data_IF_711021683035
#
_entry.id   IF_711021683035
#
_cell.length_a   1.000
_cell.length_b   1.000
_cell.length_c   1.000
_cell.angle_alpha   90.00
_cell.angle_beta   90.00
_cell.angle_gamma   90.00
#
_symmetry.space_group_name_H-M   'P 1'
#
loop_
_entity.id
_entity.type
_entity.pdbx_description
1 polymer ?
#
# COMPACT_ATOMS: atom_id res chain seq x y z
N UNK A 1 -38.62 34.75 -9.43
CA UNK A 1 -37.51 34.56 -9.81
C UNK A 1 -36.00 35.30 -9.18
N UNK A 2 -35.70 36.08 -9.18
CA UNK A 2 -34.60 36.77 -8.59
C UNK A 2 -33.82 36.32 -7.65
N UNK A 3 -34.65 35.88 -6.67
CA UNK A 3 -33.85 35.03 -5.20
C UNK A 3 -33.26 33.64 -5.91
N UNK A 4 -33.86 32.83 -6.95
CA UNK A 4 -33.31 31.66 -7.21
C UNK A 4 -32.03 32.17 -8.00
N UNK A 5 -32.26 33.10 -9.17
CA UNK A 5 -31.15 33.09 -9.51
C UNK A 5 -29.88 33.55 -9.15
N UNK A 6 -30.15 34.52 -8.16
CA UNK A 6 -28.90 34.84 -7.02
C UNK A 6 -28.68 33.63 -6.18
N UNK A 7 -29.25 32.17 -6.12
CA UNK A 7 -28.71 31.08 -5.55
C UNK A 7 -27.87 30.94 -5.95
N UNK A 8 -28.20 30.75 -7.68
CA UNK A 8 -27.67 29.57 -8.98
C UNK A 8 -26.17 30.45 -9.23
N UNK A 9 -26.01 31.68 -9.13
CA UNK A 9 -24.79 32.02 -8.91
C UNK A 9 -23.69 31.72 -8.13
N UNK A 10 -24.02 31.26 -6.91
CA UNK A 10 -22.93 30.90 -5.84
C UNK A 10 -22.28 29.16 -5.93
N UNK A 11 -23.45 28.92 -6.84
CA UNK A 11 -23.35 27.23 -7.29
C UNK A 11 -21.78 26.63 -7.26
N UNK A 12 -21.23 27.25 -8.25
CA UNK A 12 -19.74 26.96 -8.75
C UNK A 12 -18.60 26.92 -7.87
N UNK A 13 -19.17 27.79 -6.75
CA UNK A 13 -17.85 27.51 -5.76
C UNK A 13 -18.33 27.06 -4.79
N UNK A 14 -19.22 26.55 -4.00
CA UNK A 14 -19.86 25.57 -3.29
C UNK A 14 -19.95 24.26 -3.87
N UNK A 15 -19.90 23.89 -5.27
CA UNK A 15 -20.17 22.80 -6.06
C UNK A 15 -18.47 22.31 -6.00
N UNK A 16 -17.56 23.14 -6.11
CA UNK A 16 -15.99 23.43 -5.95
C UNK A 16 -15.25 22.86 -5.06
N UNK A 17 -16.00 23.65 -4.08
CA UNK A 17 -15.38 23.07 -2.22
C UNK A 17 -16.15 21.61 -2.26
N UNK A 18 -17.34 21.41 -2.23
CA UNK A 18 -17.33 20.01 -2.12
C UNK A 18 -16.69 18.67 -2.82
N UNK A 19 -16.35 19.26 -3.78
CA UNK A 19 -15.32 18.30 -4.64
C UNK A 19 -14.01 18.03 -4.19
N UNK A 20 -13.32 19.47 -4.13
CA UNK A 20 -11.85 19.35 -3.47
C UNK A 20 -11.82 18.94 -2.05
N UNK A 21 -13.03 19.16 -1.12
CA UNK A 21 -13.11 18.57 0.10
C UNK A 21 -12.88 17.12 -0.22
N UNK A 22 -13.60 16.35 -0.94
CA UNK A 22 -13.79 14.85 -0.81
C UNK A 22 -12.37 14.61 -1.34
N UNK A 23 -12.18 15.25 -2.60
CA UNK A 23 -10.42 14.59 -2.57
C UNK A 23 -9.60 14.77 -1.65
N UNK A 24 -9.20 15.73 -1.04
CA UNK A 24 -8.39 15.73 -0.02
C UNK A 24 -8.72 14.75 1.45
N UNK A 25 -9.66 14.52 1.57
CA UNK A 25 -10.61 13.79 2.15
C UNK A 25 -9.94 12.58 1.68
N UNK A 26 -10.04 11.67 0.81
CA UNK A 26 -9.66 10.45 0.13
C UNK A 26 -8.10 10.18 0.12
N UNK A 27 -7.73 11.07 -0.26
CA UNK A 27 -5.51 11.52 -0.37
C UNK A 27 -5.33 11.70 0.98
N UNK A 28 -5.66 12.27 2.34
CA UNK A 28 -5.43 11.83 3.30
C UNK A 28 -5.70 10.96 4.22
N UNK A 29 -7.19 10.16 4.11
CA UNK A 29 -7.67 8.35 4.04
C UNK A 29 -6.70 8.08 3.77
N UNK A 30 -5.94 7.89 2.52
CA UNK A 30 -5.63 6.77 2.32
C UNK A 30 -3.90 6.82 2.37
N UNK A 31 -3.71 7.98 2.13
CA UNK A 31 -2.24 8.11 2.39
C UNK A 31 -1.31 8.24 4.39
N UNK A 32 -2.59 7.81 4.64
CA UNK A 32 -2.53 7.52 6.12
C UNK A 32 -2.69 5.83 6.33
N UNK A 33 -3.91 5.30 5.60
CA UNK A 33 -4.12 3.60 5.32
C UNK A 33 -2.54 3.48 5.02
N UNK A 34 -1.80 3.77 4.35
CA UNK A 34 -0.31 3.39 3.91
C UNK A 34 0.68 3.95 4.39
N UNK A 35 0.40 4.31 5.15
CA UNK A 35 1.64 4.83 6.81
C UNK A 35 1.37 3.96 7.73
N UNK A 36 0.06 3.60 7.82
CA UNK A 36 -0.25 3.05 9.28
C UNK A 36 0.32 1.15 9.09
N UNK A 37 0.07 1.08 7.62
CA UNK A 37 -0.09 -0.46 7.08
C UNK A 37 1.50 -0.58 6.16
N UNK A 38 2.07 0.20 6.57
CA UNK A 38 3.36 -0.13 5.18
C UNK A 38 4.81 0.07 6.21
N UNK A 39 4.90 2.17 6.77
CA UNK A 39 5.13 2.79 7.06
C UNK A 39 6.11 2.94 8.75
N UNK A 40 4.76 2.60 9.41
CA UNK A 40 5.01 3.35 10.77
C UNK A 40 5.55 2.41 11.59
N UNK A 41 6.80 2.79 12.20
CA UNK A 41 7.86 2.06 12.72
C UNK A 41 8.82 1.01 12.08
N UNK A 42 8.64 1.33 10.64
CA UNK A 42 10.21 1.05 9.51
C UNK A 42 11.23 1.93 9.76
N UNK A 43 12.48 2.08 10.40
CA UNK A 43 13.27 3.04 10.49
C UNK A 43 13.86 3.53 8.88
N UNK A 44 13.46 2.40 7.65
CA UNK A 44 14.02 2.79 6.33
C UNK A 44 13.09 3.59 5.58
N UNK A 45 12.70 3.13 6.21
CA UNK A 45 10.58 3.77 5.31
C UNK A 45 10.39 5.49 5.91
N UNK A 46 10.29 6.24 4.99
CA UNK A 46 10.40 7.79 5.68
C UNK A 46 8.75 7.71 5.24
N UNK A 47 7.49 7.85 6.23
CA UNK A 47 6.69 7.39 6.11
C UNK A 47 5.69 8.85 6.17
N UNK A 48 6.10 9.81 6.62
CA UNK A 48 5.55 11.15 6.55
C UNK A 48 5.34 11.46 4.36
N UNK A 49 6.24 10.28 3.63
CA UNK A 49 5.88 10.89 2.42
C UNK A 49 4.92 10.05 1.99
N UNK A 50 4.45 9.33 2.33
CA UNK A 50 3.00 9.02 2.05
C UNK A 50 1.88 9.95 2.35
N UNK A 51 1.73 10.85 2.73
CA UNK A 51 1.22 11.95 3.34
C UNK A 51 1.10 13.00 1.99
N UNK A 52 2.53 13.34 1.07
CA UNK A 52 2.64 14.05 0.39
C UNK A 52 1.75 14.57 -0.55
N UNK A 53 1.27 13.89 -0.97
CA UNK A 53 0.33 14.28 -1.96
C UNK A 53 -1.02 14.50 -1.21
N UNK A 54 -1.58 14.36 0.05
CA UNK A 54 -2.93 15.22 0.58
C UNK A 54 -2.52 16.29 0.63
N UNK A 55 -0.61 16.59 1.18
CA UNK A 55 -0.58 17.98 1.91
C UNK A 55 0.00 18.98 1.07
N UNK A 56 -0.15 18.69 -0.43
CA UNK A 56 -0.10 19.45 -1.68
C UNK A 56 -1.27 19.59 -2.21
N UNK A 57 -2.35 18.60 -2.44
CA UNK A 57 -3.59 18.49 -2.37
C UNK A 57 -4.60 19.72 -1.65
N UNK A 58 -4.26 19.56 0.00
CA UNK A 58 -4.56 21.03 0.68
C UNK A 58 -4.00 22.03 0.38
N UNK A 59 -2.67 22.09 0.22
CA UNK A 59 -2.08 23.58 -0.31
C UNK A 59 -2.75 23.99 -1.80
N UNK A 60 -3.12 23.17 -2.60
CA UNK A 60 -3.70 23.78 -3.61
C UNK A 60 -4.92 24.26 -3.62
N UNK A 61 -5.61 23.40 -2.56
CA UNK A 61 -6.96 23.79 -2.28
C UNK A 61 -7.11 24.92 -1.68
N UNK A 62 -6.17 25.47 -0.75
CA UNK A 62 -5.96 26.96 0.16
C UNK A 62 -5.73 28.16 -0.72
N UNK A 63 -4.70 27.93 -1.59
CA UNK A 63 -4.27 28.87 -2.76
C UNK A 63 -5.36 28.89 -3.77
N UNK A 64 -6.18 28.25 -4.34
CA UNK A 64 -7.38 28.05 -5.08
C UNK A 64 -8.49 28.66 -3.88
N UNK A 65 -9.32 28.86 -3.07
CA UNK A 65 -9.61 29.53 -2.10
C UNK A 65 -9.27 31.18 -1.72
N UNK A 66 -7.75 30.98 -1.85
CA UNK A 66 -6.88 32.53 -1.31
C UNK A 66 -7.55 32.91 -2.73
N UNK A 67 -6.84 32.18 -3.99
CA UNK A 67 -6.58 33.35 -4.82
C UNK A 67 -7.26 32.28 -6.04
N UNK A 68 -8.55 32.34 -6.54
CA UNK A 68 -9.31 31.71 -7.66
C UNK A 68 -9.06 31.65 -8.83
N UNK A 69 -8.24 32.33 -9.43
CA UNK A 69 -7.42 32.70 -10.40
C UNK A 69 -5.75 31.79 -10.65
N UNK A 70 -5.13 32.03 -9.80
CA UNK A 70 -3.94 31.32 -9.53
C UNK A 70 -3.73 30.01 -9.07
N UNK A 71 -4.60 29.85 -7.87
CA UNK A 71 -5.23 28.21 -7.70
C UNK A 71 -5.79 27.15 -8.10
N UNK A 72 -6.76 27.99 -9.39
CA UNK A 72 -7.66 27.21 -9.89
C UNK A 72 -6.73 27.47 -11.54
N UNK A 73 -6.03 28.23 -11.81
CA UNK A 73 -5.04 27.88 -12.97
C UNK A 73 -3.99 26.18 -12.59
N UNK A 74 -3.24 26.55 -11.06
CA UNK A 74 -2.58 25.61 -10.54
C UNK A 74 -3.28 24.38 -10.40
N UNK A 75 -4.60 24.18 -10.70
CA UNK A 75 -5.35 22.57 -10.03
C UNK A 75 -5.61 22.28 -11.67
N UNK A 76 -5.77 22.77 -12.39
CA UNK A 76 -6.18 22.70 -13.91
C UNK A 76 -4.68 22.10 -14.75
N UNK A 77 -3.49 22.69 -14.20
CA UNK A 77 -2.27 22.57 -14.36
C UNK A 77 -2.18 21.06 -13.91
N UNK A 78 -2.16 20.70 -12.47
CA UNK A 78 -1.42 19.50 -11.71
C UNK A 78 -2.74 18.48 -12.36
N UNK A 79 -3.74 18.53 -12.52
CA UNK A 79 -4.94 17.36 -13.10
C UNK A 79 -4.49 17.10 -14.61
N UNK A 80 -4.33 18.00 -15.23
CA UNK A 80 -3.97 18.06 -16.58
C UNK A 80 -2.20 17.18 -16.69
N UNK A 81 -1.21 17.53 -15.66
CA UNK A 81 -0.32 16.97 -15.41
C UNK A 81 0.09 15.54 -14.84
N UNK A 82 -1.15 15.33 -14.03
CA UNK A 82 -1.17 14.05 -13.63
C UNK A 82 -1.95 13.18 -14.38
N UNK A 83 -2.66 13.56 -15.41
CA UNK A 83 -3.33 12.89 -16.16
C UNK A 83 -2.48 12.04 -17.72
N UNK A 84 -1.76 13.48 -17.67
CA UNK A 84 -0.44 12.81 -19.17
C UNK A 84 0.11 11.57 -18.26
N UNK A 85 0.87 11.91 -16.63
CA UNK A 85 1.86 11.28 -16.59
C UNK A 85 1.28 9.21 -16.44
N UNK A 86 0.15 9.34 -16.20
CA UNK A 86 -0.22 7.84 -15.82
C UNK A 86 -0.93 7.56 -17.43
N UNK A 87 -1.57 8.47 -17.93
CA UNK A 87 -2.03 7.50 -19.38
C UNK A 87 -1.11 7.37 -20.10
N UNK A 88 -0.02 7.93 -20.53
CA UNK A 88 1.34 7.31 -21.72
C UNK A 88 1.80 6.25 -20.96
N UNK A 89 2.30 5.77 -19.51
CA UNK A 89 2.69 4.72 -19.63
C UNK A 89 1.53 3.67 -19.48
N UNK A 90 0.51 3.65 -19.46
CA UNK A 90 -0.40 3.02 -19.07
C UNK A 90 -1.20 2.66 -21.07
N UNK A 91 -1.04 3.13 -21.73
CA UNK A 91 -1.04 2.98 -22.95
C UNK A 91 0.07 2.41 -23.83
N UNK A 92 1.25 2.51 -23.15
CA UNK A 92 2.53 1.99 -24.09
C UNK A 92 2.18 0.62 -23.36
N UNK A 93 2.29 0.22 -22.12
CA UNK A 93 1.76 -1.27 -21.14
C UNK A 93 0.97 -1.94 -21.40
N UNK A 94 -0.08 -1.45 -22.31
CA UNK A 94 -0.92 -2.34 -22.80
C UNK A 94 -2.56 -2.60 -21.80
N UNK A 95 -1.97 -2.25 -20.31
CA UNK A 95 -3.21 -2.22 -19.47
C UNK A 95 -3.78 -0.99 -19.27
N UNK A 96 -5.03 -1.08 -20.47
CA UNK A 96 -5.67 -0.04 -20.65
C UNK A 96 -7.11 -0.61 -20.34
N UNK A 97 -7.75 -0.88 -19.05
CA UNK A 97 -9.13 -1.20 -19.00
C UNK A 97 -10.24 0.19 -18.64
N UNK A 98 -11.57 0.24 -19.66
CA UNK A 98 -12.25 1.54 -19.04
C UNK A 98 -12.09 1.52 -17.71
N UNK A 99 -12.43 1.21 -16.67
CA UNK A 99 -12.72 1.15 -14.77
C UNK A 99 -11.42 1.87 -14.47
N UNK A 100 -10.42 1.07 -15.10
CA UNK A 100 -8.97 2.21 -14.54
C UNK A 100 -8.60 3.81 -15.18
N UNK A 101 -9.21 3.52 -16.74
CA UNK A 101 -9.39 4.96 -17.15
C UNK A 101 -10.45 5.88 -16.67
N UNK A 102 -11.73 5.63 -15.90
CA UNK A 102 -12.61 6.05 -15.43
C UNK A 102 -12.69 6.48 -14.31
N UNK A 103 -11.67 5.95 -13.49
CA UNK A 103 -11.16 5.97 -12.21
C UNK A 103 -9.98 7.07 -12.00
N UNK A 104 -8.95 7.10 -12.83
CA UNK A 104 -7.98 7.82 -12.77
C UNK A 104 -8.18 9.16 -13.52
N UNK A 105 -9.55 8.94 -14.27
CA UNK A 105 -10.17 10.47 -14.86
C UNK A 105 -10.70 11.08 -13.56
N UNK A 106 -11.60 10.59 -12.75
CA UNK A 106 -12.31 11.17 -11.66
C UNK A 106 -11.31 11.65 -10.80
N UNK A 107 -10.12 11.51 -10.61
CA UNK A 107 -8.98 11.70 -10.23
C UNK A 107 -8.05 13.05 -10.25
N UNK A 108 -8.10 12.82 -11.71
CA UNK A 108 -7.31 13.82 -12.58
C UNK A 108 -7.95 15.12 -13.27
N UNK A 109 -9.39 14.09 -13.72
CA UNK A 109 -10.16 15.10 -13.88
C UNK A 109 -11.22 16.01 -12.74
N UNK A 110 -10.88 15.50 -11.27
CA UNK A 110 -11.46 16.15 -10.70
C UNK A 110 -11.18 17.18 -9.84
N UNK A 111 -9.92 17.46 -10.17
CA UNK A 111 -8.91 19.02 -10.01
C UNK A 111 -8.80 19.82 -11.06
N UNK A 112 -9.08 19.06 -11.99
CA UNK A 112 -9.19 20.07 -13.46
C UNK A 112 -10.51 21.19 -13.37
N UNK A 113 -11.47 20.30 -13.36
CA UNK A 113 -12.90 20.86 -12.72
C UNK A 113 -12.62 21.65 -11.63
N UNK A 114 -12.63 21.44 -10.26
CA UNK A 114 -12.76 22.16 -9.30
C UNK A 114 -11.83 23.03 -9.66
N UNK A 115 -10.73 23.46 -10.44
CA UNK A 115 -9.91 24.66 -10.63
C UNK A 115 -10.84 25.63 -11.75
N UNK A 116 -11.22 24.87 -12.94
CA UNK A 116 -12.58 25.61 -13.46
C UNK A 116 -13.40 25.98 -12.59
N UNK A 117 -13.89 25.60 -11.77
CA UNK A 117 -15.20 25.89 -11.06
C UNK A 117 -14.98 27.17 -9.91
N UNK A 118 -13.44 27.32 -9.14
CA UNK A 118 -12.86 28.10 -8.60
C UNK A 118 -13.02 29.88 -9.57
N UNK A 119 -12.32 29.16 -10.81
CA UNK A 119 -11.83 30.09 -11.99
C UNK A 119 -13.19 31.17 -12.12
N UNK A 120 -14.78 30.31 -12.39
CA UNK A 120 -16.08 30.47 -12.70
C UNK A 120 -16.73 31.37 -11.47
N UNK A 121 -16.17 30.93 -10.15
CA UNK A 121 -17.24 31.76 -9.19
C UNK A 121 -16.23 32.85 -8.39
N UNK A 122 -14.96 32.92 -9.06
CA UNK A 122 -14.55 34.32 -8.85
C UNK A 122 -14.73 35.23 -10.30
N UNK A 123 -15.14 34.82 -11.51
CA UNK A 123 -15.70 35.97 -12.33
C UNK A 123 -16.95 36.03 -12.28
N UNK A 124 -18.01 34.96 -11.49
CA UNK A 124 -19.58 35.28 -11.09
C UNK A 124 -20.07 36.05 -10.09
N UNK A 125 -18.98 35.59 -9.09
CA UNK A 125 -19.20 36.27 -7.71
C UNK A 125 -17.56 36.81 -6.69
N UNK A 126 -17.15 38.21 -7.85
CA UNK A 126 -15.97 38.97 -7.54
C UNK A 126 -15.83 38.78 -6.09
N UNK A 127 -15.08 39.00 -5.09
CA UNK A 127 -14.73 39.20 -3.83
C UNK A 127 -14.80 40.41 -3.59
N UNK A 128 -15.83 41.30 -2.62
CA UNK A 128 -15.29 42.42 -1.81
C UNK A 128 -14.40 42.95 -1.24
N UNK A 129 -13.93 44.11 -1.28
CA UNK A 129 -12.20 44.44 -0.80
C UNK A 129 -12.91 44.65 0.69
N UNK A 130 -13.89 44.38 1.09
CA UNK A 130 -14.53 44.30 2.80
C UNK A 130 -15.33 43.28 2.65
N UNK A 131 -15.06 42.39 3.65
CA UNK A 131 -15.89 41.11 4.52
C UNK A 131 -16.25 41.63 6.16
N UNK A 132 -17.23 41.88 6.29
CA UNK A 132 -17.58 42.38 7.63
C UNK A 132 -18.38 41.14 7.89
N UNK A 133 -18.44 39.88 7.56
CA UNK A 133 -19.11 38.84 8.00
C UNK A 133 -18.30 38.30 8.95
N UNK A 134 -19.26 37.94 10.00
CA UNK A 134 -18.89 36.93 11.46
C UNK A 134 -17.13 36.13 10.56
N UNK A 135 -16.34 35.36 11.46
CA UNK A 135 -15.07 34.71 11.33
C UNK A 135 -15.34 33.44 10.47
N UNK A 136 -16.56 32.70 11.12
CA UNK A 136 -17.08 31.63 10.99
C UNK A 136 -17.14 31.74 9.38
N UNK A 137 -18.21 32.49 9.09
CA UNK A 137 -18.75 32.59 7.52
C UNK A 137 -17.78 33.22 6.35
N UNK A 138 -16.55 33.97 7.18
CA UNK A 138 -15.62 34.17 5.98
C UNK A 138 -14.74 33.27 6.07
N UNK A 139 -14.75 32.47 7.00
CA UNK A 139 -13.40 30.97 6.81
C UNK A 139 -14.36 30.05 6.41
N UNK A 140 -15.61 29.61 6.25
CA UNK A 140 -16.44 28.71 6.29
C UNK A 140 -15.62 27.53 4.74
N UNK A 141 -15.09 27.98 4.00
CA UNK A 141 -14.86 27.52 2.73
C UNK A 141 -13.52 26.45 3.25
N UNK A 142 -12.66 27.46 3.62
CA UNK A 142 -11.20 27.27 4.21
C UNK A 142 -11.85 25.68 5.61
N UNK A 143 -12.42 25.85 6.01
CA UNK A 143 -13.03 25.07 7.36
C UNK A 143 -13.27 23.90 6.90
N UNK A 144 -14.25 23.64 5.50
CA UNK A 144 -14.67 22.61 5.33
C UNK A 144 -13.67 21.71 4.40
N UNK A 145 -12.84 22.74 3.44
CA UNK A 145 -11.83 22.09 2.57
C UNK A 145 -10.23 21.38 2.96
N UNK A 146 -10.49 21.78 4.83
CA UNK A 146 -9.20 20.90 5.68
C UNK A 146 -9.92 20.55 7.01
N UNK A 147 -10.65 21.07 7.53
CA UNK A 147 -11.12 20.55 8.89
C UNK A 147 -12.00 18.93 8.46
N UNK A 148 -12.79 18.97 7.34
CA UNK A 148 -13.22 17.82 7.20
C UNK A 148 -12.27 17.08 7.05
N UNK A 149 -11.13 16.47 6.09
CA UNK A 149 -9.95 15.97 5.57
C UNK A 149 -8.52 15.89 7.04
N UNK A 150 -9.06 17.03 7.62
CA UNK A 150 -7.90 16.67 9.31
C UNK A 150 -9.11 15.69 9.85
N UNK A 151 -10.23 16.06 10.34
CA UNK A 151 -11.13 15.26 11.01
C UNK A 151 -10.87 13.55 10.57
N UNK A 152 -11.31 13.54 9.19
CA UNK A 152 -10.48 12.11 8.81
C UNK A 152 -9.89 11.46 9.34
N UNK A 153 -8.34 12.36 9.16
CA UNK A 153 -7.24 11.93 9.50
C UNK A 153 -7.06 11.22 10.90
N UNK A 154 -7.62 12.24 12.04
CA UNK A 154 -7.76 12.19 12.88
C UNK A 154 -8.50 10.56 13.71
N UNK A 155 -9.43 10.70 12.78
CA UNK A 155 -10.29 8.96 13.20
C UNK A 155 -9.22 8.14 12.54
N UNK A 156 -8.73 7.89 11.27
CA UNK A 156 -7.89 6.99 10.79
C UNK A 156 -6.64 6.60 11.84
N UNK A 157 -5.96 7.74 12.50
CA UNK A 157 -5.15 7.97 13.80
C UNK A 157 -5.56 6.91 15.21
N UNK A 158 -6.71 7.64 15.18
CA UNK A 158 -7.47 6.61 16.63
C UNK A 158 -7.53 5.29 16.36
N UNK A 159 -8.20 5.09 15.08
CA UNK A 159 -8.50 3.55 15.18
C UNK A 159 -6.64 2.78 14.52
N UNK A 160 -5.80 3.02 14.13
CA UNK A 160 -4.47 2.62 13.77
C UNK A 160 -3.97 2.65 14.73
N UNK A 161 -3.65 3.51 15.60
CA UNK A 161 -2.37 3.64 16.05
C UNK A 161 -2.35 2.91 17.54
N UNK A 162 -3.87 2.65 18.25
CA UNK A 162 -3.79 1.40 18.95
C UNK A 162 -3.09 0.14 18.52
N UNK A 163 -3.27 -0.27 17.68
CA UNK A 163 -3.10 -1.67 16.56
C UNK A 163 -1.08 -1.23 16.69
N UNK A 164 -0.83 -0.43 15.91
CA UNK A 164 0.34 0.00 15.78
C UNK A 164 1.35 0.05 16.99
N UNK A 165 0.73 0.73 18.02
CA UNK A 165 1.76 0.96 19.33
C UNK A 165 1.53 -0.27 20.08
N UNK A 166 1.03 -1.11 19.83
CA UNK A 166 0.74 -2.45 20.85
C UNK A 166 1.52 -3.62 20.17
N UNK A 167 2.08 -3.35 19.39
CA UNK A 167 3.22 -4.32 18.17
C UNK A 167 3.66 -4.73 19.05
N UNK A 168 3.71 -6.47 19.21
CA UNK A 168 5.30 -6.82 19.68
C UNK A 168 6.15 -7.26 18.43
N UNK A 169 7.25 -6.56 19.40
CA UNK A 169 8.47 -7.22 18.62
C UNK A 169 9.47 -7.45 19.83
N UNK A 170 9.38 -8.76 19.81
CA UNK A 170 10.65 -9.55 20.58
C UNK A 170 12.43 -9.44 20.32
N UNK A 171 12.35 -8.75 18.88
CA UNK A 171 14.01 -8.58 18.68
C UNK A 171 14.61 -9.28 18.53
N UNK A 172 14.06 -10.71 18.32
CA UNK A 172 15.03 -11.82 17.90
C UNK A 172 14.94 -12.10 16.29
N UNK A 173 15.73 -12.65 15.88
CA UNK A 173 15.78 -12.25 14.17
C UNK A 173 16.44 -14.26 14.00
N UNK A 174 16.43 -15.32 15.12
CA UNK A 174 16.80 -16.57 14.95
C UNK A 174 16.22 -17.44 14.23
N UNK A 175 16.40 -18.46 13.93
CA UNK A 175 15.46 -19.38 13.93
C UNK A 175 14.53 -19.39 14.95
N UNK A 176 13.29 -19.89 14.33
CA UNK A 176 11.86 -19.85 15.29
C UNK A 176 10.94 -21.05 14.89
N UNK A 177 10.75 -21.72 16.32
CA UNK A 177 9.78 -22.78 15.68
C UNK A 177 8.39 -22.14 15.97
N UNK A 178 7.48 -22.09 15.52
CA UNK A 178 6.13 -21.48 15.17
C UNK A 178 5.22 -22.81 15.43
N UNK A 179 4.36 -22.92 16.33
CA UNK A 179 3.55 -23.60 16.75
C UNK A 179 1.93 -23.26 17.21
N UNK A 180 1.19 -23.98 16.08
CA UNK A 180 -0.42 -23.49 16.32
C UNK A 180 -1.26 -24.02 15.27
N UNK A 181 -2.35 -24.22 15.45
CA UNK A 181 -3.10 -24.45 14.78
C UNK A 181 -2.71 -25.44 13.40
N UNK A 182 -2.20 -26.55 13.87
CA UNK A 182 -1.87 -27.41 13.79
C UNK A 182 -0.95 -27.76 12.66
N UNK A 183 0.05 -26.64 12.99
CA UNK A 183 1.26 -26.93 11.95
C UNK A 183 2.41 -26.50 13.36
N UNK A 184 3.59 -27.13 13.03
CA UNK A 184 4.86 -26.95 13.91
C UNK A 184 5.57 -26.61 12.84
N UNK A 185 6.47 -25.40 12.49
CA UNK A 185 7.71 -25.21 11.41
C UNK A 185 8.87 -24.68 12.16
N UNK A 186 9.77 -24.72 12.28
CA UNK A 186 10.81 -24.13 12.11
C UNK A 186 11.19 -22.68 10.95
N UNK A 187 11.53 -21.71 11.25
CA UNK A 187 11.34 -20.64 10.31
C UNK A 187 12.62 -20.24 10.32
N UNK A 188 13.20 -19.50 9.16
CA UNK A 188 14.33 -19.20 9.09
C UNK A 188 15.08 -18.33 9.55
N UNK A 189 16.30 -17.60 10.34
CA UNK A 189 16.36 -16.54 10.80
C UNK A 189 17.39 -15.51 9.63
N UNK A 190 17.17 -14.20 10.27
CA UNK A 190 17.41 -13.09 9.27
C UNK A 190 18.51 -13.12 8.69
N UNK A 191 18.81 -13.13 7.38
CA UNK A 191 19.31 -13.85 6.67
C UNK A 191 19.23 -14.19 5.27
N UNK A 192 19.81 -14.83 4.16
CA UNK A 192 18.97 -15.29 2.93
C UNK A 192 17.89 -15.88 2.44
N UNK A 193 17.55 -16.87 3.78
CA UNK A 193 16.60 -17.02 4.16
C UNK A 193 15.03 -16.24 4.55
N UNK A 194 15.32 -15.19 4.78
CA UNK A 194 14.55 -14.17 5.31
C UNK A 194 14.92 -12.47 4.72
N UNK A 195 14.08 -12.64 4.21
CA UNK A 195 13.96 -10.58 3.23
C UNK A 195 15.10 -10.46 2.29
N UNK A 196 15.52 -11.26 1.94
CA UNK A 196 17.30 -10.86 0.93
C UNK A 196 17.08 -9.51 0.38
N UNK A 197 17.17 -8.48 0.95
CA UNK A 197 17.40 -6.90 0.45
C UNK A 197 18.22 -7.04 -0.86
N UNK A 198 18.16 -6.82 -1.84
CA UNK A 198 18.60 -6.17 -3.78
C UNK A 198 19.45 -4.89 -3.30
N UNK A 199 20.27 -4.82 -4.18
CA UNK A 199 21.09 -3.11 -4.49
C UNK A 199 19.93 -2.15 -4.64
N UNK A 200 19.25 -2.49 -5.43
CA UNK A 200 17.86 -1.85 -5.59
C UNK A 200 17.01 -1.28 -4.97
N UNK A 201 17.24 -1.83 -3.99
CA UNK A 201 16.38 -1.25 -2.78
C UNK A 201 15.42 -2.04 -2.41
N UNK A 202 14.77 -3.24 -2.99
CA UNK A 202 13.44 -3.88 -2.78
C UNK A 202 14.15 -5.81 -2.63
N UNK A 203 13.18 -6.36 -2.67
CA UNK A 203 13.13 -8.13 -2.27
C UNK A 203 12.81 -8.48 -3.78
N UNK A 204 13.20 -9.63 -3.44
CA UNK A 204 13.02 -10.96 -5.08
C UNK A 204 11.65 -10.67 -5.22
N UNK A 205 11.83 -11.35 -6.33
CA UNK A 205 9.89 -11.80 -7.17
C UNK A 205 10.03 -12.99 -6.71
N UNK A 206 8.32 -13.67 -6.87
CA UNK A 206 8.66 -14.95 -6.79
C UNK A 206 9.39 -15.88 -7.73
N UNK A 207 9.11 -15.42 -9.03
CA UNK A 207 10.12 -16.18 -10.18
C UNK A 207 11.45 -16.21 -9.60
N UNK A 208 12.02 -14.60 -9.43
CA UNK A 208 13.78 -14.84 -8.76
C UNK A 208 14.00 -16.20 -8.21
N UNK A 209 12.79 -15.54 -7.04
CA UNK A 209 12.67 -17.06 -5.81
C UNK A 209 13.26 -18.06 -6.47
N UNK A 210 11.99 -18.87 -6.69
CA UNK A 210 11.97 -20.09 -7.60
C UNK A 210 13.14 -20.59 -8.39
N UNK A 211 13.57 -19.54 -8.99
CA UNK A 211 14.72 -19.91 -10.24
C UNK A 211 16.13 -19.95 -10.21
N UNK A 212 16.29 -19.83 -8.35
CA UNK A 212 17.49 -19.51 -7.77
C UNK A 212 18.87 -20.01 -7.71
N UNK A 213 18.71 -21.68 -8.16
CA UNK A 213 19.43 -22.45 -8.33
C UNK A 213 19.71 -22.28 -9.89
N UNK A 214 19.00 -22.38 -11.11
CA UNK A 214 19.50 -22.63 -12.52
C UNK A 214 20.57 -21.47 -12.98
N UNK A 215 21.28 -22.42 -13.80
CA UNK A 215 22.77 -22.21 -14.33
C UNK A 215 22.81 -20.90 -14.94
N UNK A 216 21.57 -19.92 -15.31
CA UNK A 216 21.50 -18.65 -15.56
C UNK A 216 21.84 -17.72 -14.59
N UNK A 217 22.52 -17.68 -14.04
CA UNK A 217 23.10 -16.54 -12.65
C UNK A 217 22.84 -15.17 -12.73
N UNK A 218 21.68 -15.35 -12.40
CA UNK A 218 20.96 -13.93 -12.61
C UNK A 218 19.47 -14.33 -12.24
N UNK A 219 18.55 -13.42 -11.13
CA UNK A 219 17.28 -13.76 -10.91
C UNK A 219 16.69 -12.84 -12.20
N UNK A 220 17.13 -12.56 -12.80
CA UNK A 220 16.18 -11.72 -14.49
C UNK A 220 16.18 -13.07 -15.23
N UNK A 221 15.20 -14.03 -15.27
CA UNK A 221 14.96 -15.17 -16.39
C UNK A 221 14.10 -14.77 -16.58
N UNK A 222 13.92 -15.02 -18.40
CA UNK A 222 12.71 -14.75 -19.13
C UNK A 222 11.82 -16.77 -18.90
N UNK A 223 12.12 -17.08 -17.87
CA UNK A 223 11.77 -18.69 -17.47
C UNK A 223 10.42 -18.41 -16.95
N UNK A 224 9.03 -19.37 -17.73
CA UNK A 224 7.76 -19.51 -16.77
C UNK A 224 8.20 -20.55 -15.53
N UNK A 225 8.64 -19.85 -14.59
CA UNK A 225 8.59 -20.64 -13.15
C UNK A 225 7.67 -21.10 -12.53
N UNK A 226 7.40 -22.80 -12.37
CA UNK A 226 6.34 -23.34 -11.91
C UNK A 226 6.47 -23.96 -10.50
N UNK A 227 5.61 -23.90 -9.62
CA UNK A 227 5.90 -24.75 -7.85
C UNK A 227 6.82 -25.47 -7.70
N UNK A 228 6.83 -26.25 -8.66
CA UNK A 228 7.67 -27.62 -9.08
C UNK A 228 9.17 -27.00 -9.20
N UNK A 229 9.76 -25.69 -9.47
CA UNK A 229 10.58 -24.98 -9.49
C UNK A 229 10.82 -24.35 -8.22
N UNK A 230 10.02 -23.71 -7.69
CA UNK A 230 10.01 -23.08 -6.51
C UNK A 230 10.40 -24.52 -5.02
N UNK A 231 10.17 -25.53 -5.51
CA UNK A 231 10.32 -26.89 -4.56
C UNK A 231 12.00 -27.14 -4.87
N UNK A 232 12.19 -27.44 -6.41
CA UNK A 232 13.49 -27.61 -6.84
C UNK A 232 14.71 -27.04 -6.69
N UNK A 233 14.53 -25.66 -6.61
CA UNK A 233 15.75 -25.09 -7.45
C UNK A 233 15.83 -23.51 -6.53
N UNK A 234 14.55 -23.38 -5.75
CA UNK A 234 14.65 -22.22 -4.98
C UNK A 234 15.92 -21.70 -3.44
N UNK A 235 15.85 -20.74 -3.77
CA UNK A 235 16.75 -19.69 -2.99
C UNK A 235 16.77 -20.81 -1.29
N UNK A 236 15.46 -21.12 -0.90
CA UNK A 236 15.43 -21.75 0.17
C UNK A 236 16.31 -23.35 0.27
N UNK A 237 16.22 -23.84 -1.16
CA UNK A 237 17.07 -25.24 -1.04
C UNK A 237 18.12 -24.96 -0.83
N UNK A 238 19.03 -24.29 -1.02
CA UNK A 238 20.24 -23.88 -0.80
C UNK A 238 21.07 -23.16 0.59
N UNK A 239 19.62 -23.56 1.58
CA UNK A 239 20.09 -22.67 2.83
C UNK A 239 21.00 -23.49 3.67
N UNK A 240 21.88 -23.10 4.23
CA UNK A 240 22.96 -24.05 5.19
C UNK A 240 22.19 -24.43 6.24
N UNK A 241 22.03 -25.98 7.13
CA UNK A 241 21.48 -26.09 7.89
C UNK A 241 20.41 -25.25 9.16
N UNK A 242 21.85 -24.29 9.25
CA UNK A 242 21.36 -23.35 10.33
C UNK A 242 20.65 -21.83 9.81
N UNK A 243 20.37 -21.88 8.22
CA UNK A 243 19.83 -20.79 7.69
C UNK A 243 20.57 -19.60 7.39
N UNK A 244 21.56 -19.51 8.20
CA UNK A 244 22.30 -18.07 7.91
C UNK A 244 23.01 -17.95 6.07
N UNK A 245 23.61 -18.87 5.64
CA UNK A 245 24.53 -18.38 4.50
C UNK A 245 23.64 -19.34 3.43
N UNK A 246 23.85 -19.07 2.07
CA UNK A 246 23.49 -20.16 1.01
C UNK A 246 25.04 -20.39 0.90
N UNK A 247 24.78 -21.87 0.17
CA UNK A 247 25.33 -22.74 0.22
C UNK A 247 25.82 -23.16 -1.56
N UNK A 248 26.61 -23.54 -1.93
CA UNK A 248 26.61 -23.54 -3.58
C UNK A 248 26.07 -24.85 -4.45
N UNK A 249 25.44 -25.91 -2.91
CA UNK A 249 25.01 -27.19 -3.54
C UNK A 249 23.70 -27.03 -2.86
N UNK A 250 22.40 -27.59 -3.83
CA UNK A 250 21.04 -27.88 -2.93
C UNK A 250 21.31 -28.60 -1.53
N UNK A 251 21.05 -28.20 -0.63
CA UNK A 251 20.85 -28.89 0.76
C UNK A 251 19.48 -29.64 0.98
N UNK A 252 18.17 -29.29 0.41
CA UNK A 252 17.28 -29.56 0.61
C UNK A 252 16.18 -29.23 1.71
N UNK A 253 17.43 -28.70 2.99
CA UNK A 253 16.99 -28.33 4.20
C UNK A 253 15.36 -27.56 4.64
N UNK A 254 15.69 -26.45 3.72
CA UNK A 254 14.50 -25.63 3.66
C UNK A 254 13.55 -25.38 2.17
N UNK A 255 12.66 -25.00 2.82
CA UNK A 255 11.69 -24.70 1.64
C UNK A 255 11.23 -23.75 1.71
N UNK A 256 10.56 -23.08 0.80
CA UNK A 256 9.18 -21.92 0.95
C UNK A 256 7.62 -22.66 1.50
N UNK A 257 7.21 -22.15 2.26
CA UNK A 257 6.34 -22.28 3.19
C UNK A 257 4.79 -22.26 2.42
N UNK A 258 4.05 -22.93 2.91
CA UNK A 258 2.65 -22.83 1.44
C UNK A 258 1.64 -21.82 1.86
N UNK A 259 0.75 -21.17 1.31
CA UNK A 259 -0.60 -20.58 1.40
C UNK A 259 -1.05 -20.83 3.34
N UNK A 260 -1.12 -22.29 3.29
CA UNK A 260 -1.88 -22.63 4.35
C UNK A 260 -1.38 -22.68 5.41
N UNK A 261 0.18 -23.01 5.14
CA UNK A 261 1.19 -22.80 6.92
C UNK A 261 1.38 -21.05 7.15
N UNK A 262 1.86 -20.70 6.71
CA UNK A 262 1.80 -19.03 6.37
C UNK A 262 0.66 -18.65 7.69
N UNK A 263 -0.77 -19.04 6.94
CA UNK A 263 -2.21 -18.84 7.54
C UNK A 263 -2.05 -19.32 8.70
N UNK A 264 -1.80 -20.71 9.31
CA UNK A 264 -1.76 -21.32 10.25
C UNK A 264 -0.40 -20.80 11.48
N UNK A 265 0.53 -19.61 11.14
CA UNK A 265 1.49 -19.48 11.61
C UNK A 265 1.23 -17.90 11.36
N UNK A 266 -0.12 -17.41 11.43
CA UNK A 266 -0.23 -16.03 11.57
C UNK A 266 -0.51 -15.80 13.47
N UNK A 267 0.05 -14.44 13.52
CA UNK A 267 -0.42 -14.36 15.19
C UNK A 267 -0.75 -13.06 15.96
N UNK A 268 -1.51 -12.67 17.01
CA UNK A 268 -0.99 -11.64 17.72
C UNK A 268 -1.01 -11.89 18.75
N UNK A 269 0.45 -10.31 19.27
CA UNK A 269 0.46 -10.64 20.81
C UNK A 269 1.14 -11.71 21.48
N UNK A 270 1.72 -12.57 20.96
CA UNK A 270 2.31 -13.96 21.07
C UNK A 270 1.24 -15.18 20.91
N UNK A 271 -0.07 -14.69 20.58
CA UNK A 271 -0.90 -16.06 20.48
C UNK A 271 -1.48 -16.15 18.98
N UNK A 272 -1.01 -17.33 18.34
CA UNK A 272 -1.59 -17.58 17.07
C UNK A 272 -3.49 -17.31 16.91
N UNK A 273 -3.17 -17.08 15.45
CA UNK A 273 -4.18 -16.40 14.98
C UNK A 273 -5.33 -16.94 14.58
N UNK A 274 -5.28 -18.38 14.93
CA UNK A 274 -6.02 -19.21 14.22
C UNK A 274 -6.83 -19.50 12.83
N UNK A 275 -5.82 -18.31 12.20
CA UNK A 275 -6.55 -18.61 10.67
C UNK A 275 -6.33 -19.92 9.80
N UNK A 276 -7.15 -19.95 8.97
CA UNK A 276 -7.68 -20.84 8.11
C UNK A 276 -7.81 -20.74 6.83
N UNK A 277 -6.87 -20.88 5.51
CA UNK A 277 -7.72 -20.44 4.42
C UNK A 277 -8.17 -21.39 3.32
N UNK A 278 -9.52 -20.93 2.78
CA UNK A 278 -10.28 -22.09 1.99
C UNK A 278 -9.72 -22.05 0.67
N UNK A 279 -8.54 -21.81 0.19
CA UNK A 279 -8.18 -21.91 -0.65
C UNK A 279 -8.85 -20.60 -1.85
N UNK A 280 -9.39 -19.81 -1.80
CA UNK A 280 -10.23 -18.62 -2.47
C UNK A 280 -9.06 -17.46 -1.87
N UNK A 281 -8.48 -16.72 -3.20
CA UNK A 281 -8.56 -15.07 -2.37
C UNK A 281 -9.19 -14.42 -1.76
N UNK A 282 -9.05 -13.30 -0.75
CA UNK A 282 -9.53 -12.30 0.30
C UNK A 282 -9.10 -12.69 1.63
N UNK A 283 -9.67 -12.22 2.42
CA UNK A 283 -9.24 -12.09 3.89
C UNK A 283 -9.46 -13.84 4.30
N UNK A 284 -8.40 -14.40 5.00
CA UNK A 284 -9.05 -15.57 5.63
C UNK A 284 -9.85 -15.37 6.98
N UNK A 285 -10.49 -16.84 7.25
CA UNK A 285 -11.09 -17.01 8.66
C UNK A 285 -10.43 -16.63 9.67
N UNK A 286 -10.41 -16.41 10.48
CA UNK A 286 -9.13 -16.05 11.55
C UNK A 286 -10.39 -15.52 13.33
N UNK A 287 -9.38 -16.43 13.92
CA UNK A 287 -10.12 -15.93 15.58
C UNK A 287 -9.81 -15.26 15.88
N UNK A 288 -8.34 -14.39 15.75
CA UNK A 288 -7.73 -12.81 16.12
C UNK A 288 -7.63 -12.37 14.51
N UNK A 289 -7.65 -11.28 14.57
CA UNK A 289 -7.21 -11.02 13.69
C UNK A 289 -5.57 -10.28 13.57
N UNK A 290 -4.79 -11.01 13.07
CA UNK A 290 -3.29 -11.01 13.02
C UNK A 290 -2.55 -9.73 13.05
N UNK A 291 -1.50 -9.40 13.16
CA UNK A 291 -0.51 -8.25 12.60
C UNK A 291 0.63 -8.48 12.33
N UNK A 292 1.54 -7.60 12.21
CA UNK A 292 3.15 -7.74 11.86
C UNK A 292 3.65 -7.39 13.07
N UNK A 293 3.80 -8.85 13.28
CA UNK A 293 4.58 -9.32 14.59
C UNK A 293 5.10 -10.46 15.07
N UNK A 294 6.66 -10.60 15.75
CA UNK A 294 7.12 -11.39 15.99
C UNK A 294 6.14 -13.05 16.35
N UNK A 295 6.47 -13.62 16.26
CA UNK A 295 7.83 -14.40 15.65
C UNK A 295 7.54 -14.61 14.52
N UNK A 296 6.98 -14.33 13.51
CA UNK A 296 6.91 -14.65 12.29
C UNK A 296 7.21 -13.61 11.24
N UNK A 297 6.90 -12.08 11.84
CA UNK A 297 6.65 -10.76 10.84
C UNK A 297 7.94 -10.24 11.86
N UNK A 298 8.56 -9.19 11.08
CA UNK A 298 9.37 -8.32 12.07
C UNK A 298 8.53 -6.54 11.95
N UNK A 299 8.33 -6.18 12.54
CA UNK A 299 7.68 -4.47 13.18
C UNK A 299 8.32 -3.95 12.32
N UNK A 300 9.68 -3.80 12.33
CA UNK A 300 10.97 -3.02 12.01
C UNK A 300 11.17 -3.17 10.69
N UNK A 301 10.71 -4.57 9.80
CA UNK A 301 11.04 -4.37 8.19
C UNK A 301 9.98 -3.87 7.69
N UNK A 302 10.18 -3.76 5.84
CA UNK A 302 9.45 -2.94 5.13
C UNK A 302 8.27 -4.31 4.52
N UNK A 303 9.09 -5.81 4.73
CA UNK A 303 7.92 -6.20 4.00
C UNK A 303 6.54 -6.36 4.69
N UNK A 304 5.68 -6.15 4.42
CA UNK A 304 4.16 -6.69 4.69
C UNK A 304 3.50 -7.66 4.04
N UNK A 305 3.71 -8.30 3.27
CA UNK A 305 3.43 -9.25 2.32
C UNK A 305 4.61 -10.39 2.35
N UNK A 306 4.34 -11.84 2.30
CA UNK A 306 5.25 -13.06 2.13
C UNK A 306 4.50 -13.94 1.21
N UNK A 307 5.53 -13.74 -0.07
CA UNK A 307 5.60 -14.79 -1.22
C UNK A 307 5.34 -16.34 -0.45
N UNK A 308 4.64 -17.28 -1.17
CA UNK A 308 4.36 -18.60 -0.87
C UNK A 308 5.28 -19.30 -1.57
N UNK A 309 4.76 -20.76 -1.37
CA UNK A 309 5.46 -22.23 -2.41
C UNK A 309 4.56 -22.29 -3.62
N UNK A 310 3.48 -21.40 -3.46
CA UNK A 310 2.02 -21.51 -4.25
C UNK A 310 2.26 -20.46 -5.40
N UNK A 311 1.78 -21.29 -6.80
CA UNK A 311 1.36 -20.50 -8.13
C UNK A 311 -0.25 -20.39 -7.69
N UNK A 312 -0.41 -19.02 -8.19
CA UNK A 312 -1.82 -18.95 -8.75
C UNK A 312 -2.54 -18.92 -9.93
N UNK A 313 -1.39 -19.03 -11.02
CA UNK A 313 -1.53 -19.72 -12.33
C UNK A 313 0.08 -19.58 -13.11
N UNK A 314 -0.16 -19.40 -14.02
CA UNK A 314 1.20 -19.56 -14.93
C UNK A 314 1.96 -18.14 -14.63
N UNK A 315 1.06 -16.75 -14.45
CA UNK A 315 1.42 -15.66 -14.79
C UNK A 315 2.18 -15.45 -13.31
N UNK A 316 1.07 -15.86 -12.61
CA UNK A 316 0.88 -14.87 -11.61
C UNK A 316 1.04 -16.10 -10.31
N UNK A 317 1.72 -15.53 -8.48
CA UNK A 317 2.11 -16.45 -7.80
C UNK A 317 1.04 -15.92 -6.32
N UNK A 318 0.93 -16.48 -5.14
CA UNK A 318 -0.36 -16.15 -4.39
C UNK A 318 0.92 -15.33 -3.38
N UNK A 319 0.70 -14.86 -2.79
CA UNK A 319 1.48 -13.65 -1.39
C UNK A 319 0.16 -13.90 -0.36
N UNK A 320 0.78 -13.45 1.02
CA UNK A 320 0.46 -13.57 2.11
C UNK A 320 0.64 -12.03 3.13
N UNK A 321 -0.67 -11.34 3.40
CA UNK A 321 -0.66 -10.34 4.27
C UNK A 321 -0.60 -10.48 5.80
N UNK A 322 0.60 -9.52 6.54
CA UNK A 322 0.35 -10.05 7.74
C UNK A 322 -1.23 -9.46 8.53
N UNK A 323 -1.74 -9.22 7.90
CA UNK A 323 -3.45 -9.06 8.00
C UNK A 323 -4.22 -10.27 8.12
N UNK A 324 -3.92 -11.44 7.38
CA UNK A 324 -4.37 -12.71 7.28
C UNK A 324 -5.51 -12.52 5.77
N UNK A 325 -4.56 -11.65 4.89
CA UNK A 325 -5.27 -11.52 3.07
C UNK A 325 -4.33 -11.99 2.25
N UNK A 326 -5.16 -13.12 1.50
CA UNK A 326 -4.27 -14.31 0.48
C UNK A 326 -4.94 -12.99 -0.56
N UNK A 327 -3.86 -12.89 -1.65
CA UNK A 327 -3.99 -12.16 -2.99
C UNK A 327 -3.02 -13.07 -3.87
N UNK A 328 -3.05 -12.49 -5.33
CA UNK A 328 -1.97 -12.99 -6.35
C UNK A 328 -1.32 -11.63 -6.97
N UNK A 329 0.03 -12.08 -7.16
CA UNK A 329 0.64 -10.82 -8.34
C UNK A 329 1.62 -11.49 -9.38
N UNK A 330 1.72 -10.76 -10.39
CA UNK A 330 2.69 -11.88 -11.68
C UNK A 330 3.88 -11.96 -10.68
N UNK A 331 4.12 -12.98 -11.18
CA UNK A 331 5.56 -14.11 -10.32
C UNK A 331 6.64 -13.10 -11.05
N UNK A 332 6.69 -11.89 -12.05
CA UNK A 332 8.18 -11.03 -11.88
C UNK A 332 8.01 -10.31 -11.00
N UNK A 333 6.93 -9.69 -10.12
CA UNK A 333 7.18 -8.52 -9.54
C UNK A 333 7.36 -8.87 -8.21
N UNK A 334 8.87 -8.05 -8.27
CA UNK A 334 9.82 -7.89 -7.00
C UNK A 334 9.65 -6.12 -6.85
N UNK A 335 9.06 -6.23 -5.32
CA UNK A 335 9.32 -5.13 -4.73
C UNK A 335 9.22 -4.84 -3.37
N UNK A 336 9.71 -3.81 -2.84
CA UNK A 336 10.17 -3.15 -1.51
C UNK A 336 9.24 -3.84 0.01
N UNK A 337 8.17 -4.43 -0.16
CA UNK A 337 7.01 -4.51 0.12
C UNK A 337 6.36 -6.16 -0.08
N UNK A 338 7.47 -6.86 -0.90
CA UNK A 338 6.97 -8.44 -0.80
C UNK A 338 8.54 -9.45 -0.39
N UNK A 339 8.25 -9.15 0.53
CA UNK A 339 9.19 -10.49 1.30
C UNK A 339 9.35 -11.93 0.97
N UNK A 340 9.94 -13.04 2.06
CA UNK A 340 9.88 -14.28 2.08
C UNK A 340 10.34 -14.36 3.02
N UNK A 341 9.91 -16.04 3.70
CA UNK A 341 10.78 -16.73 4.69
C UNK A 341 10.39 -18.16 4.83
N UNK A 342 11.71 -18.83 4.83
CA UNK A 342 11.86 -19.83 4.54
C UNK A 342 11.80 -21.03 5.64
N UNK A 343 11.01 -21.75 5.83
CA UNK A 343 10.49 -23.12 6.44
C UNK A 343 11.24 -24.16 6.59
N UNK A 344 11.64 -25.16 7.64
CA UNK A 344 11.80 -26.66 7.46
C UNK A 344 10.84 -27.00 8.72
N UNK A 345 10.55 -28.72 8.79
CA UNK A 345 10.33 -29.40 9.84
C UNK A 345 11.19 -29.38 10.95
N UNK A 346 10.64 -29.68 12.33
CA UNK A 346 11.08 -29.22 13.78
C UNK A 346 13.01 -30.18 13.27
#
# INVERSE_FOLDING_TARGET
>A
MAHTRKKLRKLPGWIGIGIITLLNTIWLYWGLGEAFYEGWGVPDTPWFLFLSIAAVAILFSLAAIRWPYVGGGILIAAGIAFAVWWLVPGIQSGFYSLGIALERLLLSGGFTLVGALFILDAKINPRPTEDDRPWVKKHLRTLLAVGIPLLTGLVVAAYNLPTVLTRVDDGDRSARLIEGNGVALIWAPKGPGWNLKRDFGGYPSWRSLATYGLEVQGLETDINATEADMAATSVCVYLSEDGKILMNEPQYIWRMPTVDEIARSLSRHGVNAGCTWDGETGRMDCDLTPDKETPLWAPDEPPVYFWTANAYDDEDAYYVSYTGFVSHQPKTWGNPRHGYRCVRDP
#
